data_IF_052236123243
#
_entry.id   IF_052236123243
#
_cell.length_a   1.000
_cell.length_b   1.000
_cell.length_c   1.000
_cell.angle_alpha   90.00
_cell.angle_beta   90.00
_cell.angle_gamma   90.00
#
_symmetry.space_group_name_H-M   'P 1'
#
loop_
_entity.id
_entity.type
_entity.pdbx_description
1 polymer ?
#
# COMPACT_ATOMS: atom_id res chain seq x y z
N UNK A 1 -7.53 -15.69 17.23
CA UNK A 1 -8.14 -14.53 16.21
C UNK A 1 -9.35 -13.78 16.90
N UNK A 2 -9.32 -12.38 17.23
CA UNK A 2 -10.21 -11.72 17.27
C UNK A 2 -11.09 -11.46 16.01
N UNK A 3 -12.49 -10.46 15.90
CA UNK A 3 -13.28 -10.28 15.29
C UNK A 3 -12.13 -9.26 13.70
N UNK A 4 -11.16 -8.64 14.10
CA UNK A 4 -10.65 -7.94 13.45
C UNK A 4 -9.96 -8.46 12.38
N UNK A 5 -9.01 -9.35 13.45
CA UNK A 5 -7.86 -10.40 12.32
C UNK A 5 -8.40 -10.63 11.29
N UNK A 6 -10.16 -11.29 10.92
CA UNK A 6 -10.67 -11.91 9.42
C UNK A 6 -10.07 -10.60 8.79
N UNK A 7 -9.92 -9.40 8.53
CA UNK A 7 -9.94 -8.41 8.24
C UNK A 7 -8.49 -7.89 7.50
N UNK A 8 -7.45 -9.10 7.93
CA UNK A 8 -6.16 -9.04 7.62
C UNK A 8 -5.01 -7.82 7.88
N UNK A 9 -4.31 -7.43 7.00
CA UNK A 9 -3.59 -6.31 7.29
C UNK A 9 -4.49 -4.99 7.32
N UNK A 10 -5.47 -4.69 7.46
CA UNK A 10 -6.20 -3.40 7.26
C UNK A 10 -7.14 -3.54 9.05
N UNK A 11 -7.53 -5.03 9.07
CA UNK A 11 -7.66 -4.92 10.60
C UNK A 11 -6.61 -5.97 12.10
N UNK A 12 -5.77 -6.08 11.60
CA UNK A 12 -4.81 -7.30 12.34
C UNK A 12 -4.18 -6.38 13.11
N UNK A 13 -4.44 -6.51 14.18
CA UNK A 13 -2.99 -6.51 15.57
C UNK A 13 -1.45 -6.43 14.77
N UNK A 14 -0.31 -6.00 15.42
CA UNK A 14 0.99 -5.38 14.78
C UNK A 14 1.56 -7.07 14.99
N UNK A 15 1.17 -7.59 15.89
CA UNK A 15 1.63 -9.42 16.07
C UNK A 15 1.37 -10.29 14.69
N UNK A 16 0.28 -9.91 14.59
CA UNK A 16 -0.90 -10.91 13.35
C UNK A 16 -0.07 -9.91 12.38
N UNK A 17 -0.09 -8.82 11.73
CA UNK A 17 0.30 -8.48 10.73
C UNK A 17 2.23 -8.87 10.13
N UNK A 18 2.96 -8.99 11.61
CA UNK A 18 3.74 -9.25 11.60
C UNK A 18 4.10 -10.68 11.30
N UNK A 19 3.22 -12.06 11.86
CA UNK A 19 3.09 -12.97 11.48
C UNK A 19 2.84 -13.14 9.61
N UNK A 20 2.11 -12.23 9.16
CA UNK A 20 1.02 -12.43 7.60
C UNK A 20 2.44 -12.18 6.99
N UNK A 21 3.35 -11.14 7.32
CA UNK A 21 4.74 -10.64 6.64
C UNK A 21 5.38 -11.87 6.38
N UNK A 22 5.79 -12.76 6.93
CA UNK A 22 6.60 -14.23 7.89
C UNK A 22 5.76 -15.51 6.24
N UNK A 23 4.91 -15.11 6.07
CA UNK A 23 4.04 -16.15 5.19
C UNK A 23 3.89 -15.53 3.72
N UNK A 24 3.79 -14.14 3.43
CA UNK A 24 3.56 -13.47 1.97
C UNK A 24 5.01 -12.62 1.59
N UNK A 25 5.40 -13.95 0.81
CA UNK A 25 6.90 -13.36 0.33
C UNK A 25 6.42 -12.16 -0.69
N UNK A 26 7.55 -11.36 -0.75
CA UNK A 26 7.97 -10.13 -1.75
C UNK A 26 6.28 -9.55 -1.27
N UNK A 27 5.54 -9.39 -0.37
CA UNK A 27 4.59 -8.35 0.65
C UNK A 27 5.21 -6.82 -0.44
N UNK A 28 6.03 -6.36 0.24
CA UNK A 28 6.67 -4.90 0.02
C UNK A 28 6.53 -4.23 -1.44
N UNK A 29 6.96 -5.61 -2.96
CA UNK A 29 6.71 -5.34 -3.71
C UNK A 29 4.70 -5.55 -4.52
N UNK A 30 3.84 -6.49 -3.72
CA UNK A 30 2.55 -6.56 -4.24
C UNK A 30 2.09 -5.37 -3.31
N UNK A 31 2.56 -4.28 -2.55
CA UNK A 31 1.93 -3.15 -1.78
C UNK A 31 2.14 -2.22 -2.77
N UNK A 32 3.54 -2.19 -3.41
CA UNK A 32 4.16 -1.24 -4.71
C UNK A 32 3.21 -1.27 -6.10
N UNK A 33 2.53 -2.59 -6.15
CA UNK A 33 1.82 -3.28 -7.47
C UNK A 33 0.61 -2.88 -7.17
N UNK A 34 0.18 -2.81 -6.12
CA UNK A 34 -1.44 -2.27 -5.35
C UNK A 34 -1.44 -0.54 -5.54
N UNK A 35 0.04 -0.28 -4.88
CA UNK A 35 -0.53 1.67 -5.10
C UNK A 35 -0.53 2.11 -6.48
N UNK A 36 0.21 1.17 -7.40
CA UNK A 36 0.51 1.66 -8.81
C UNK A 36 -1.03 1.19 -9.42
N UNK A 37 -1.74 -0.13 -9.28
CA UNK A 37 -3.20 -0.41 -9.85
C UNK A 37 -4.08 1.21 -8.98
N UNK A 38 -4.03 1.26 -8.07
CA UNK A 38 -4.66 2.79 -7.63
C UNK A 38 -4.68 3.78 -8.43
N UNK A 39 -3.39 3.89 -8.47
CA UNK A 39 -3.03 5.27 -9.39
C UNK A 39 -4.14 5.11 -10.77
N UNK A 40 -3.52 4.02 -11.38
CA UNK A 40 -4.01 3.89 -12.50
C UNK A 40 -5.46 4.32 -12.90
N UNK A 41 -6.20 3.64 -11.67
CA UNK A 41 -7.53 3.74 -11.56
C UNK A 41 -7.81 5.10 -11.29
N UNK A 42 -7.06 5.87 -11.02
CA UNK A 42 -7.64 7.16 -10.26
C UNK A 42 -7.35 8.09 -11.52
N UNK A 43 -5.94 7.80 -12.23
CA UNK A 43 -5.60 8.47 -13.73
C UNK A 43 -6.81 8.37 -14.59
N UNK A 44 -7.50 7.09 -14.71
CA UNK A 44 -8.70 6.82 -15.68
C UNK A 44 -9.84 7.78 -14.88
N UNK A 45 -9.96 7.91 -14.03
CA UNK A 45 -11.27 8.91 -13.82
C UNK A 45 -10.86 10.35 -13.64
N UNK A 46 -10.88 10.83 -14.71
CA UNK A 46 -10.10 12.37 -15.48
C UNK A 46 -8.99 13.25 -14.11
N UNK A 47 -9.10 12.79 -13.26
CA UNK A 47 -8.32 13.67 -11.93
C UNK A 47 -6.53 13.92 -12.65
N UNK A 48 -6.55 15.13 -13.32
CA UNK A 48 -5.33 15.55 -13.83
C UNK A 48 -4.56 15.09 -12.38
N UNK A 49 -3.56 13.87 -12.20
CA UNK A 49 -2.63 13.81 -11.39
C UNK A 49 -3.40 13.57 -10.00
N UNK A 50 -3.39 11.94 -9.84
CA UNK A 50 -3.97 11.59 -8.37
C UNK A 50 -3.13 11.22 -7.48
N UNK A 51 -2.99 12.26 -6.83
CA UNK A 51 -1.74 12.21 -5.45
C UNK A 51 -3.08 10.92 -5.29
N UNK A 52 -2.81 10.18 -4.80
CA UNK A 52 -3.31 8.80 -4.09
C UNK A 52 -3.65 9.19 -2.35
N UNK A 53 -2.41 10.27 -2.39
CA UNK A 53 -2.76 10.75 -0.83
C UNK A 53 -3.68 11.57 -0.44
N UNK A 54 -4.61 12.12 -1.17
CA UNK A 54 -5.79 12.80 -1.31
C UNK A 54 -6.27 11.73 -0.48
N UNK A 55 -6.72 10.57 -0.75
CA UNK A 55 -7.34 9.37 -0.33
C UNK A 55 -6.41 8.80 1.22
N UNK A 56 -6.99 9.92 2.39
CA UNK A 56 -6.20 9.88 3.95
C UNK A 56 -6.37 8.38 4.37
N UNK A 57 -7.14 6.92 3.84
CA UNK A 57 -6.90 5.91 4.21
C UNK A 57 -5.80 5.23 3.70
N UNK A 58 -5.32 5.49 2.88
CA UNK A 58 -3.75 4.95 2.14
C UNK A 58 -2.42 5.42 3.18
N UNK A 59 -2.16 6.29 3.40
CA UNK A 59 -1.40 6.78 4.25
C UNK A 59 -1.58 6.31 5.74
N UNK A 60 -2.79 6.28 6.35
CA UNK A 60 -3.09 5.63 7.52
C UNK A 60 -2.64 3.83 7.15
N UNK A 61 -3.23 3.28 6.09
CA UNK A 61 -2.89 1.87 6.23
C UNK A 61 -1.88 1.63 5.75
N UNK A 62 -0.28 2.05 5.99
CA UNK A 62 0.87 1.53 5.18
C UNK A 62 1.23 1.93 6.65
N UNK A 63 0.97 3.39 7.27
CA UNK A 63 1.51 3.70 8.73
C UNK A 63 1.04 2.52 10.04
N UNK A 64 -0.46 1.90 9.58
CA UNK A 64 -0.46 0.74 10.73
C UNK A 64 0.66 -0.61 9.89
N UNK A 65 0.59 -0.53 8.81
CA UNK A 65 1.40 -1.71 8.20
C UNK A 65 3.30 -2.12 8.43
N UNK A 66 3.58 -0.93 8.32
CA UNK A 66 5.06 -0.53 7.84
C UNK A 66 5.48 0.18 9.10
N UNK A 67 4.15 1.11 9.86
CA UNK A 67 4.96 1.74 10.82
C UNK A 67 5.21 3.27 9.86
N UNK A 68 5.41 4.42 11.20
CA UNK A 68 5.06 6.39 10.25
C UNK A 68 6.64 6.25 9.58
N UNK A 69 7.66 5.71 9.88
CA UNK A 69 9.10 6.37 8.66
C UNK A 69 8.81 5.27 7.38
N UNK A 70 8.81 3.97 7.48
CA UNK A 70 8.52 3.29 6.43
C UNK A 70 7.64 3.75 5.56
N UNK A 71 6.34 3.85 5.75
CA UNK A 71 4.94 4.86 5.23
C UNK A 71 5.33 6.05 4.33
N UNK A 72 6.07 6.76 5.00
CA UNK A 72 6.43 8.28 4.65
C UNK A 72 7.50 7.72 3.69
N UNK A 73 8.04 6.76 3.05
CA UNK A 73 9.18 6.31 2.14
C UNK A 73 8.55 5.70 1.23
N UNK A 74 7.26 5.04 1.47
CA UNK A 74 6.64 4.10 0.36
C UNK A 74 6.00 5.46 -0.56
N UNK A 75 5.58 6.33 0.42
CA UNK A 75 4.41 7.20 -0.52
C UNK A 75 5.79 8.45 -1.27
N UNK A 76 6.88 8.63 -0.80
CA UNK A 76 7.90 9.60 -1.20
C UNK A 76 8.11 8.99 -2.71
N UNK A 77 8.51 7.39 -2.61
CA UNK A 77 9.14 6.94 -3.79
C UNK A 77 7.80 6.63 -4.90
N UNK A 78 6.46 6.21 -4.47
CA UNK A 78 5.65 6.48 -4.96
C UNK A 78 5.19 7.75 -5.83
N UNK A 79 5.52 8.92 -5.36
CA UNK A 79 5.15 10.69 -5.38
C UNK A 79 6.23 10.53 -6.77
N UNK A 80 7.56 10.05 -6.42
CA UNK A 80 8.65 10.32 -7.22
C UNK A 80 8.60 9.64 -8.53
N UNK A 81 7.86 9.00 -8.73
CA UNK A 81 8.01 7.27 -9.89
C UNK A 81 6.82 7.52 -11.13
N UNK A 82 7.38 7.67 -12.30
CA UNK A 82 6.62 7.89 -12.98
C UNK A 82 5.25 6.87 -13.07
N UNK A 83 4.34 6.69 -14.22
CA UNK A 83 3.48 5.55 -14.32
C UNK A 83 4.43 4.40 -15.44
N UNK A 84 3.86 3.50 -15.02
CA UNK A 84 4.65 2.35 -15.38
C UNK A 84 5.90 2.04 -15.23
N UNK A 85 6.67 2.57 -13.95
CA UNK A 85 8.30 2.36 -13.66
C UNK A 85 8.24 0.94 -12.80
N UNK A 86 7.29 0.61 -12.16
CA UNK A 86 6.62 -0.91 -11.46
C UNK A 86 6.72 -1.71 -12.42
N UNK A 87 7.50 -2.21 -13.17
CA UNK A 87 7.06 -3.31 -14.23
C UNK A 87 6.24 -4.97 -12.92
N UNK A 88 5.87 -4.95 -12.65
CA UNK A 88 5.24 -6.24 -12.17
C UNK A 88 5.07 -7.09 -13.26
N UNK A 89 6.34 -7.68 -13.58
CA UNK A 89 6.86 -9.13 -14.18
C UNK A 89 5.64 -9.88 -13.82
N UNK A 90 4.61 -10.44 -14.80
CA UNK A 90 3.48 -11.01 -14.47
C UNK A 90 4.12 -12.44 -14.59
#
# INVERSE_FOLDING_TARGET
MTTEEHYGLLGGSLDFIEEIKTYVPNLDQQVYGCLERLRLLLVSTERKYPDVTINKWVPELLTHVYGQQEAEKILQKFHSMPPGYWNIER
#
